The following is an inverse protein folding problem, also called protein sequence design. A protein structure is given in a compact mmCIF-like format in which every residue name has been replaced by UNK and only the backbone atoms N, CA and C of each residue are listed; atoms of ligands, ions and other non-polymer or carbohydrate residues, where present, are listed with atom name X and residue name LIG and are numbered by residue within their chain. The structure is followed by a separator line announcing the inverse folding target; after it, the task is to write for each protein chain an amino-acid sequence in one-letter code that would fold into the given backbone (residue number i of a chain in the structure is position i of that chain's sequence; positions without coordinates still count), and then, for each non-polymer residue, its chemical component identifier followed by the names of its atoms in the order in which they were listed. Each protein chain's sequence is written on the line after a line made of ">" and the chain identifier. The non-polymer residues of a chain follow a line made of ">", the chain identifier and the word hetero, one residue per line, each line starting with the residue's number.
data_IF_737644215876
#
_entry.id   IF_737644215876
#
_cell.length_a   1.000
_cell.length_b   1.000
_cell.length_c   1.000
_cell.angle_alpha   90.00
_cell.angle_beta   90.00
_cell.angle_gamma   90.00
#
_symmetry.space_group_name_H-M   'P 1'
#
loop_
_entity.id
_entity.type
_entity.pdbx_description
1 polymer ?
#
# COMPACT_ATOMS: atom_id res chain seq x y z
N UNK A 1 18.55 -35.04 -51.01
CA UNK A 1 17.28 -35.08 -52.33
C UNK A 1 16.17 -35.54 -52.13
N UNK A 2 14.80 -35.16 -52.69
CA UNK A 2 13.34 -34.96 -52.21
C UNK A 2 13.10 -35.09 -50.89
N UNK A 3 12.46 -34.07 -51.21
CA UNK A 3 11.16 -33.26 -51.55
C UNK A 3 9.97 -33.68 -51.23
N UNK A 4 8.98 -33.19 -50.33
CA UNK A 4 7.59 -32.75 -50.99
C UNK A 4 7.07 -31.99 -49.94
N UNK A 5 6.13 -31.14 -50.64
CA UNK A 5 5.14 -29.97 -50.35
C UNK A 5 3.99 -30.26 -48.95
N UNK A 6 3.65 -29.56 -48.52
CA UNK A 6 2.16 -28.56 -48.62
C UNK A 6 1.30 -28.17 -47.76
N UNK A 7 1.12 -26.95 -48.14
CA UNK A 7 -0.28 -26.11 -47.36
C UNK A 7 -0.96 -25.82 -46.53
N UNK A 8 -0.94 -24.90 -45.67
CA UNK A 8 -2.02 -24.10 -45.77
C UNK A 8 -2.76 -24.58 -44.70
N UNK A 9 -3.87 -23.53 -44.20
CA UNK A 9 -4.61 -23.24 -43.92
C UNK A 9 -5.09 -22.27 -42.75
N UNK A 10 -4.81 -21.17 -43.52
CA UNK A 10 -5.52 -20.04 -42.50
C UNK A 10 -6.77 -20.11 -42.58
N UNK A 11 -7.32 -19.35 -41.70
CA UNK A 11 -9.15 -19.36 -41.62
C UNK A 11 -8.96 -18.36 -40.73
N UNK A 12 -10.01 -16.93 -41.46
CA UNK A 12 -10.26 -15.84 -41.22
C UNK A 12 -11.30 -16.26 -40.59
N UNK A 13 -11.88 -15.85 -39.50
CA UNK A 13 -12.94 -15.21 -38.80
C UNK A 13 -13.49 -13.90 -38.89
N UNK A 14 -14.63 -13.51 -39.15
CA UNK A 14 -15.16 -12.34 -40.01
C UNK A 14 -15.03 -11.31 -38.62
N UNK A 15 -14.75 -9.84 -38.99
CA UNK A 15 -15.35 -8.66 -37.96
C UNK A 15 -16.45 -8.71 -37.90
N UNK A 16 -17.18 -8.43 -36.83
CA UNK A 16 -18.99 -7.93 -36.60
C UNK A 16 -18.49 -6.64 -36.20
N UNK A 17 -19.88 -5.92 -36.61
CA UNK A 17 -20.04 -4.74 -36.73
C UNK A 17 -20.53 -3.58 -35.19
N UNK A 18 -19.72 -2.70 -35.30
CA UNK A 18 -20.24 -1.80 -34.38
C UNK A 18 -21.69 -0.98 -34.81
N UNK A 19 -22.31 -1.29 -33.43
CA UNK A 19 -23.56 -0.07 -33.56
C UNK A 19 -23.28 1.15 -32.47
N UNK A 20 -23.60 2.42 -33.18
CA UNK A 20 -23.88 3.42 -32.76
C UNK A 20 -23.67 4.42 -31.38
N UNK A 21 -23.44 5.46 -31.82
CA UNK A 21 -23.14 6.35 -30.59
C UNK A 21 -24.79 6.75 -30.00
N UNK A 22 -24.78 6.30 -28.51
CA UNK A 22 -25.62 6.98 -27.62
C UNK A 22 -25.51 8.31 -26.69
N UNK A 23 -26.16 9.20 -27.22
CA UNK A 23 -25.97 10.67 -26.24
C UNK A 23 -26.53 10.55 -24.95
N UNK A 24 -26.27 10.03 -23.82
CA UNK A 24 -26.74 10.38 -22.48
C UNK A 24 -26.34 12.21 -22.24
N UNK A 25 -27.50 12.80 -21.20
CA UNK A 25 -27.15 14.42 -21.41
C UNK A 25 -26.59 14.19 -19.88
N UNK A 26 -25.59 15.35 -19.92
CA UNK A 26 -24.70 15.86 -18.91
C UNK A 26 -25.87 16.42 -17.65
N UNK A 27 -25.85 15.23 -16.82
CA UNK A 27 -26.49 16.58 -15.36
C UNK A 27 -25.34 16.20 -14.69
N UNK A 28 -24.98 17.74 -14.86
CA UNK A 28 -23.79 18.07 -13.86
C UNK A 28 -24.49 18.59 -12.12
N UNK A 29 -24.41 17.34 -11.49
CA UNK A 29 -24.37 17.67 -9.98
C UNK A 29 -23.68 18.57 -9.57
N UNK A 30 -24.10 19.50 -8.20
CA UNK A 30 -22.73 20.78 -7.73
C UNK A 30 -22.04 20.06 -7.12
N UNK A 31 -20.69 20.32 -7.49
CA UNK A 31 -19.25 20.12 -6.54
C UNK A 31 -19.95 21.11 -5.53
N UNK A 32 -19.88 20.40 -4.26
CA UNK A 32 -20.21 21.14 -3.10
C UNK A 32 -19.05 21.13 -2.68
N UNK A 33 -18.00 22.42 -3.11
CA UNK A 33 -16.69 22.42 -2.81
C UNK A 33 -17.33 23.05 -0.73
N UNK A 34 -16.48 22.03 0.09
CA UNK A 34 -16.16 22.42 1.55
C UNK A 34 -15.19 21.84 1.88
N UNK A 35 -14.21 22.28 2.28
CA UNK A 35 -12.94 22.15 2.71
C UNK A 35 -12.96 20.67 3.18
N UNK A 36 -11.71 20.01 2.82
CA UNK A 36 -11.63 18.54 3.70
C UNK A 36 -11.80 18.58 4.46
N UNK A 37 -12.69 17.60 5.46
CA UNK A 37 -12.74 17.60 6.98
C UNK A 37 -11.34 17.45 6.87
N UNK A 38 -10.65 18.04 7.99
CA UNK A 38 -9.60 17.52 8.95
C UNK A 38 -9.83 15.95 9.97
N UNK A 39 -9.80 15.38 9.03
CA UNK A 39 -10.14 14.00 9.91
C UNK A 39 -8.36 14.25 10.97
N UNK A 40 -8.97 14.16 11.87
CA UNK A 40 -8.19 14.00 13.38
C UNK A 40 -8.24 12.83 13.46
N UNK A 41 -7.23 11.78 12.89
CA UNK A 41 -6.39 10.80 13.39
C UNK A 41 -6.66 10.24 15.00
N UNK A 42 -7.22 9.25 15.10
CA UNK A 42 -6.88 8.81 16.41
C UNK A 42 -5.69 9.04 16.55
N UNK A 43 -5.48 9.19 18.24
CA UNK A 43 -4.00 9.53 18.37
C UNK A 43 -3.63 8.21 18.67
N UNK A 44 -2.51 7.99 18.31
CA UNK A 44 -1.60 7.03 19.24
C UNK A 44 -1.45 6.69 20.55
N UNK A 45 -1.47 5.49 20.90
CA UNK A 45 -2.11 5.68 22.38
C UNK A 45 -0.87 6.44 22.83
N UNK A 46 -1.57 7.47 23.64
CA UNK A 46 -0.24 8.21 24.23
C UNK A 46 0.61 6.97 25.26
N UNK A 47 1.62 7.35 25.10
CA UNK A 47 3.24 6.65 26.33
C UNK A 47 2.40 7.49 27.84
N UNK A 48 2.53 6.36 28.57
CA UNK A 48 2.43 7.40 30.40
C UNK A 48 3.27 8.55 30.52
N UNK A 49 2.83 9.58 30.77
CA UNK A 49 3.38 10.80 31.12
C UNK A 49 4.85 10.50 31.97
N UNK A 50 6.21 11.64 31.54
CA UNK A 50 7.53 11.06 31.76
C UNK A 50 7.61 11.31 33.54
N UNK A 51 7.89 11.19 34.28
CA UNK A 51 8.09 11.29 35.61
C UNK A 51 8.65 12.49 36.04
N UNK A 52 7.99 12.96 36.96
CA UNK A 52 7.95 14.61 37.55
C UNK A 52 10.14 14.08 37.97
N UNK A 53 10.89 15.48 37.62
CA UNK A 53 12.43 15.21 37.42
C UNK A 53 12.94 14.82 38.65
N UNK A 54 12.40 14.65 39.42
CA UNK A 54 13.03 14.11 40.94
C UNK A 54 13.02 12.70 40.96
N UNK A 55 12.99 11.68 40.22
CA UNK A 55 13.05 9.93 40.28
C UNK A 55 13.42 9.88 39.20
N UNK A 56 15.05 9.15 39.27
CA UNK A 56 15.11 8.55 38.04
C UNK A 56 14.72 6.95 37.51
N UNK A 57 13.78 6.82 37.35
CA UNK A 57 13.56 5.23 37.09
C UNK A 57 14.65 4.49 36.51
N UNK A 58 14.84 3.09 37.52
CA UNK A 58 15.40 1.86 36.89
C UNK A 58 15.08 1.49 35.84
N UNK A 59 15.97 0.44 35.27
CA UNK A 59 15.56 -0.39 34.07
C UNK A 59 14.03 -0.55 33.97
N UNK A 60 14.45 -1.46 35.30
CA UNK A 60 12.89 -2.22 35.93
C UNK A 60 11.76 -1.66 35.62
N UNK A 61 12.00 -0.16 35.99
CA UNK A 61 10.74 0.58 35.95
C UNK A 61 10.24 1.26 34.62
N UNK A 62 11.46 1.38 34.21
CA UNK A 62 11.52 2.23 32.58
C UNK A 62 10.86 0.77 31.87
N UNK A 63 10.85 -0.37 31.72
CA UNK A 63 10.74 -1.56 31.23
C UNK A 63 8.95 -1.97 31.34
N UNK A 64 9.01 -1.94 33.25
CA UNK A 64 7.76 -2.18 33.16
C UNK A 64 6.40 -0.86 32.95
N UNK A 65 7.10 0.58 32.80
CA UNK A 65 6.35 1.45 32.24
C UNK A 65 5.85 1.50 30.46
N UNK A 66 6.95 0.71 29.80
CA UNK A 66 6.69 0.88 28.58
C UNK A 66 6.10 -0.56 27.72
N UNK A 67 6.03 -1.43 28.68
CA UNK A 67 5.66 -2.89 28.34
C UNK A 67 4.77 -2.79 29.34
N UNK A 68 4.00 -1.60 29.86
CA UNK A 68 2.90 -1.79 31.17
C UNK A 68 1.99 -2.92 30.77
N UNK A 69 1.55 -3.58 29.23
CA UNK A 69 0.48 -3.86 28.65
C UNK A 69 0.87 -5.74 28.73
N UNK A 70 -0.18 -6.48 28.94
CA UNK A 70 -0.35 -7.49 28.76
C UNK A 70 0.26 -8.12 27.30
N UNK A 71 1.24 -8.50 27.15
CA UNK A 71 1.49 -9.07 25.73
C UNK A 71 0.43 -9.46 24.55
N UNK A 72 -1.04 -10.25 25.21
CA UNK A 72 -1.98 -10.24 24.77
C UNK A 72 -2.96 -9.19 24.46
N UNK A 73 -2.78 -8.13 24.85
CA UNK A 73 -3.04 -6.73 24.23
C UNK A 73 -2.80 -5.89 23.26
N UNK A 74 -1.35 -6.30 22.92
CA UNK A 74 -0.18 -5.64 22.51
C UNK A 74 -0.95 -5.08 20.84
N UNK A 75 -1.26 -6.94 20.25
CA UNK A 75 -1.60 -6.62 18.72
C UNK A 75 -2.97 -6.71 18.87
N UNK A 76 -3.80 -6.48 19.47
CA UNK A 76 -5.24 -6.04 19.72
C UNK A 76 -5.03 -4.72 19.58
N UNK A 77 -4.72 -3.54 20.16
CA UNK A 77 -4.40 -2.30 20.22
C UNK A 77 -4.17 -1.37 18.97
N UNK A 78 -3.01 -2.78 18.47
CA UNK A 78 -2.12 -2.01 17.04
C UNK A 78 -3.31 -2.19 15.64
N UNK A 79 -4.32 -3.48 16.03
CA UNK A 79 -5.19 -3.86 14.79
C UNK A 79 -6.63 -2.91 15.06
N UNK A 80 -6.89 -2.95 16.52
CA UNK A 80 -7.65 -1.59 16.53
C UNK A 80 -7.79 0.16 16.06
N UNK A 81 -6.05 -0.24 16.16
CA UNK A 81 -5.66 1.59 15.52
C UNK A 81 -5.89 1.74 14.20
N UNK A 82 -5.70 0.61 13.07
CA UNK A 82 -5.23 0.33 11.91
C UNK A 82 -6.89 0.18 11.48
N UNK A 83 -7.57 -0.92 12.41
CA UNK A 83 -8.91 -0.86 12.05
C UNK A 83 -9.62 0.75 11.48
N UNK A 84 -9.34 1.79 12.44
CA UNK A 84 -9.96 2.87 12.31
C UNK A 84 -9.14 4.09 11.24
N UNK A 85 -7.76 3.63 11.02
CA UNK A 85 -7.38 4.32 10.12
C UNK A 85 -8.08 4.51 8.62
N UNK A 86 -7.97 5.88 7.61
CA UNK A 86 -8.84 6.07 6.31
C UNK A 86 -7.67 5.26 5.07
N UNK A 87 -8.14 4.06 4.50
CA UNK A 87 -7.50 3.44 3.43
C UNK A 87 -7.26 4.55 2.24
N UNK A 88 -6.65 5.36 3.03
CA UNK A 88 -5.72 6.83 1.69
C UNK A 88 -4.18 6.65 1.85
N UNK A 89 -3.33 6.56 1.19
CA UNK A 89 -1.89 7.47 1.00
C UNK A 89 -1.67 8.07 2.27
N UNK A 90 -2.32 9.16 2.60
CA UNK A 90 -2.38 9.95 3.91
C UNK A 90 -2.47 9.08 5.12
N UNK A 91 -3.24 8.30 5.66
CA UNK A 91 -3.82 7.62 6.84
C UNK A 91 -2.68 6.45 6.75
N UNK A 92 -1.85 5.69 5.07
CA UNK A 92 -0.90 4.75 5.67
C UNK A 92 0.45 5.84 6.25
N UNK A 93 0.61 6.84 6.12
CA UNK A 93 1.67 7.43 6.24
C UNK A 93 1.17 8.73 7.62
N UNK A 94 0.40 8.62 7.98
CA UNK A 94 -0.05 9.17 9.30
C UNK A 94 -0.47 10.21 9.19
N UNK A 95 -1.00 11.29 8.12
CA UNK A 95 -0.78 12.57 7.83
C UNK A 95 0.61 13.54 7.29
N UNK A 96 1.40 12.30 6.86
CA UNK A 96 2.43 12.90 5.91
C UNK A 96 2.78 12.17 4.73
N UNK A 97 1.57 12.25 3.45
CA UNK A 97 1.39 12.05 2.48
C UNK A 97 2.65 12.88 1.61
N UNK A 98 2.89 14.20 1.97
CA UNK A 98 3.83 14.93 1.31
C UNK A 98 5.11 14.33 0.42
N UNK A 99 5.38 13.03 1.54
CA UNK A 99 6.64 12.42 1.98
C UNK A 99 6.63 10.82 0.46
N UNK A 100 5.59 10.81 0.19
CA UNK A 100 5.06 9.74 -0.24
C UNK A 100 6.33 9.24 -2.02
N UNK A 101 6.29 10.40 -2.60
CA UNK A 101 7.02 10.77 -3.75
C UNK A 101 8.75 10.76 -3.70
N UNK A 102 9.03 11.24 -2.39
CA UNK A 102 10.74 11.05 -2.43
C UNK A 102 11.01 9.57 -1.70
N UNK A 103 9.96 9.20 -0.36
CA UNK A 103 10.18 7.75 -0.44
C UNK A 103 10.21 6.73 -1.70
N UNK A 104 9.03 7.05 -2.23
CA UNK A 104 8.75 5.72 -3.44
C UNK A 104 10.46 5.97 -4.31
N UNK A 105 10.50 7.54 -4.71
CA UNK A 105 11.81 7.91 -5.82
C UNK A 105 12.41 6.91 -5.04
N UNK A 106 13.65 7.26 -4.18
CA UNK A 106 14.82 6.68 -3.08
C UNK A 106 14.47 5.13 -3.30
N UNK A 107 13.66 4.68 -2.77
CA UNK A 107 13.51 3.09 -2.24
C UNK A 107 13.61 2.65 -4.15
N UNK A 108 12.79 3.11 -5.32
CA UNK A 108 12.95 2.78 -6.14
C UNK A 108 14.94 2.59 -6.49
N UNK A 109 15.36 3.73 -6.79
CA UNK A 109 16.58 3.97 -7.17
C UNK A 109 17.44 2.75 -6.51
N UNK A 110 17.24 2.82 -4.98
CA UNK A 110 17.83 1.73 -4.54
C UNK A 110 17.88 -0.23 -5.02
N UNK A 111 16.54 0.03 -5.54
CA UNK A 111 16.25 -1.42 -5.88
C UNK A 111 16.53 -1.65 -7.43
N UNK A 112 16.65 -0.59 -8.09
CA UNK A 112 17.17 -0.90 -9.45
C UNK A 112 18.77 -0.76 -9.34
N UNK A 113 19.55 -0.20 -8.13
CA UNK A 113 20.68 -0.44 -7.72
C UNK A 113 20.87 -2.02 -8.02
N UNK A 114 20.52 -2.62 -6.98
CA UNK A 114 20.60 -4.10 -6.39
C UNK A 114 20.32 -4.84 -8.12
N UNK A 115 19.47 -4.44 -8.47
CA UNK A 115 19.08 -4.64 -9.71
C UNK A 115 20.34 -4.94 -11.22
N UNK A 116 20.88 -3.92 -11.34
CA UNK A 116 21.69 -3.72 -12.22
C UNK A 116 23.14 -4.25 -11.23
N UNK A 117 23.36 -4.51 -10.40
CA UNK A 117 24.22 -5.08 -10.23
C UNK A 117 23.92 -6.55 -10.16
N UNK A 118 22.94 -7.39 -10.42
CA UNK A 118 22.34 -8.29 -10.34
C UNK A 118 22.48 -9.31 -9.27
N UNK A 119 22.10 -8.43 -7.95
CA UNK A 119 22.09 -9.07 -6.72
C UNK A 119 20.91 -9.39 -6.09
N UNK A 120 19.63 -9.12 -7.08
CA UNK A 120 18.30 -10.14 -6.60
C UNK A 120 17.73 -10.69 -7.84
N UNK A 121 17.12 -11.16 -7.69
CA UNK A 121 16.10 -11.40 -8.86
C UNK A 121 14.73 -10.65 -8.77
N UNK A 122 14.27 -10.10 -10.29
CA UNK A 122 12.22 -9.58 -9.92
C UNK A 122 11.66 -10.40 -11.15
N UNK A 123 11.50 -11.89 -9.84
CA UNK A 123 9.72 -12.56 -10.53
C UNK A 123 8.98 -11.99 -9.76
N UNK A 124 9.21 -12.11 -7.91
CA UNK A 124 8.30 -12.07 -7.23
C UNK A 124 9.13 -11.38 -5.99
N UNK A 125 8.41 -10.41 -5.09
CA UNK A 125 8.67 -9.60 -4.08
C UNK A 125 7.45 -10.40 -3.22
N UNK A 126 7.29 -9.66 -1.86
CA UNK A 126 6.08 -9.74 -0.91
C UNK A 126 6.43 -8.37 0.02
N UNK A 127 5.48 -7.76 -0.11
CA UNK A 127 5.14 -6.88 0.53
C UNK A 127 3.88 -6.60 1.66
N UNK A 128 5.40 -6.66 3.21
CA UNK A 128 4.54 -7.47 4.23
C UNK A 128 4.12 -5.69 5.23
N UNK A 129 3.04 -5.85 5.90
CA UNK A 129 2.26 -4.79 5.93
C UNK A 129 2.33 -3.81 5.26
N UNK A 130 1.63 -4.23 3.79
CA UNK A 130 1.27 -3.40 2.74
C UNK A 130 0.33 -2.40 2.85
N UNK A 131 -0.44 -2.50 3.71
CA UNK A 131 -1.92 -1.11 3.84
C UNK A 131 -2.54 -1.85 2.70
N UNK A 132 -2.64 -0.55 1.85
CA UNK A 132 -3.18 -0.14 0.73
C UNK A 132 -2.34 -0.47 -0.81
N UNK A 133 -1.10 -1.22 -0.14
CA UNK A 133 -0.41 -1.82 -1.52
C UNK A 133 0.26 -0.06 -2.17
N UNK A 134 0.89 0.45 -1.30
CA UNK A 134 1.25 2.04 -1.94
C UNK A 134 2.56 1.34 -2.60
N UNK A 135 3.58 1.16 -1.50
CA UNK A 135 4.85 0.52 -1.84
C UNK A 135 4.85 -0.05 -2.94
N UNK A 136 3.81 -1.15 -3.08
CA UNK A 136 3.71 -2.18 -4.36
C UNK A 136 3.65 -1.25 -5.49
N UNK A 137 2.33 -0.82 -5.27
CA UNK A 137 2.16 0.36 -6.89
C UNK A 137 3.36 1.43 -7.37
N UNK A 138 3.96 2.02 -6.49
CA UNK A 138 4.71 2.99 -6.81
C UNK A 138 6.33 2.36 -6.76
N UNK A 139 6.41 1.31 -6.16
CA UNK A 139 7.88 1.03 -6.40
C UNK A 139 7.92 -0.50 -6.85
N UNK A 140 7.68 -1.21 -5.86
CA UNK A 140 7.72 -3.00 -6.60
C UNK A 140 7.45 -3.35 -7.75
N UNK A 141 6.23 -3.14 -8.47
CA UNK A 141 5.85 -3.50 -9.85
C UNK A 141 6.53 -2.47 -10.79
N UNK A 142 7.16 -1.87 -10.18
CA UNK A 142 7.86 -1.14 -11.21
C UNK A 142 9.84 -1.92 -11.55
N UNK A 143 9.86 -3.15 -10.50
CA UNK A 143 11.26 -3.63 -10.82
C UNK A 143 11.05 -5.16 -10.95
N UNK A 144 9.73 -5.52 -10.02
CA UNK A 144 9.38 -6.83 -10.33
C UNK A 144 7.89 -7.13 -11.00
N UNK A 145 7.53 -8.54 -11.29
CA UNK A 145 6.86 -9.00 -12.18
C UNK A 145 5.85 -9.22 -11.94
N UNK A 146 5.80 -9.73 -10.32
CA UNK A 146 4.66 -9.87 -9.58
C UNK A 146 4.95 -9.41 -7.79
N UNK A 147 4.10 -8.78 -7.50
CA UNK A 147 3.71 -8.69 -5.93
C UNK A 147 3.04 -9.47 -5.39
N UNK A 148 3.13 -9.52 -4.34
CA UNK A 148 2.24 -10.71 -3.36
C UNK A 148 1.92 -9.54 -2.41
N UNK A 149 0.67 -8.81 -1.75
CA UNK A 149 0.55 -8.48 -0.36
C UNK A 149 0.29 -9.08 0.71
N UNK A 150 1.26 -8.80 2.40
CA UNK A 150 0.92 -9.77 3.28
C UNK A 150 -0.05 -8.39 4.05
N UNK A 151 -1.28 -8.18 4.27
CA UNK A 151 -1.75 -7.01 5.24
C UNK A 151 -3.01 -7.94 6.30
N UNK A 152 -2.62 -7.24 7.39
CA UNK A 152 -3.70 -7.85 8.37
C UNK A 152 -5.27 -7.30 8.30
N UNK A 153 -5.12 -5.72 8.21
CA UNK A 153 -6.47 -4.79 7.93
C UNK A 153 -7.02 -5.37 6.86
N UNK A 154 -8.62 -5.55 6.79
CA UNK A 154 -9.22 -6.14 5.51
C UNK A 154 -9.97 -5.16 4.75
N UNK A 155 -10.07 -3.77 5.37
CA UNK A 155 -10.23 -2.58 4.80
C UNK A 155 -9.10 -2.03 3.70
N UNK A 156 -7.81 -2.52 4.07
CA UNK A 156 -6.42 -2.06 3.53
C UNK A 156 -6.45 -3.11 2.18
N UNK A 157 -6.60 -4.28 2.58
CA UNK A 157 -6.71 -5.51 1.37
C UNK A 157 -7.52 -5.05 0.36
N UNK A 158 -8.78 -4.57 0.60
CA UNK A 158 -9.82 -4.81 -0.12
C UNK A 158 -9.43 -3.62 -0.84
N UNK A 159 -8.54 -2.15 -0.67
CA UNK A 159 -8.77 -1.06 -1.34
C UNK A 159 -7.41 -1.42 -2.11
N UNK A 160 -6.91 -2.50 -1.93
CA UNK A 160 -5.74 -2.62 -2.71
C UNK A 160 -5.76 -4.04 -3.47
N UNK A 161 -7.14 -4.16 -4.21
CA UNK A 161 -7.63 -5.50 -5.12
C UNK A 161 -8.10 -4.47 -6.25
#
# INVERSE_FOLDING_TARGET
>A
MSSSDAATKQRARARDPTPASDSSPDTKKPRSSGPPATSTMPSAPTPPSPPTADHHPNEDELTARYYRDDESNWYKRSNDYWDAVEPTVDGMLGGFAVLCPEDSRTSLEFLKTMTDRGLINTKLVLDCGAGIGRVSDKVLLKVFDQSDLLEPCTAFVDQAK
#
